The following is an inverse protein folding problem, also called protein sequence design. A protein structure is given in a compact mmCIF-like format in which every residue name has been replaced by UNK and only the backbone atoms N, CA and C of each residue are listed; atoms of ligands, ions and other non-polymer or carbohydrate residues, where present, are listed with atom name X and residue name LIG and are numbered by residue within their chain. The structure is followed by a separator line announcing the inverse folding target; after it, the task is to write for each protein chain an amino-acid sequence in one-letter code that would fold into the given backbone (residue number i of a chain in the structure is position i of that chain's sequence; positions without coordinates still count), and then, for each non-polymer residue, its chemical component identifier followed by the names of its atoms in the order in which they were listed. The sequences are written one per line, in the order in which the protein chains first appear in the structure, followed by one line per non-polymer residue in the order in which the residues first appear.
data_IF_430548615751
#
_entry.id   IF_430548615751
#
_cell.length_a   1.000
_cell.length_b   1.000
_cell.length_c   1.000
_cell.angle_alpha   90.00
_cell.angle_beta   90.00
_cell.angle_gamma   90.00
#
_symmetry.space_group_name_H-M   'P 1'
#
loop_
_entity.id
_entity.type
_entity.pdbx_description
1 polymer ?
#
# COMPACT_ATOMS: atom_id res chain seq x y z
N UNK A 1 -8.47 -11.38 -7.86
CA UNK A 1 -8.76 -9.59 -7.63
C UNK A 1 -8.05 -9.62 -6.20
N UNK A 2 -7.21 -8.87 -6.26
CA UNK A 2 -7.02 -8.13 -4.95
C UNK A 2 -7.82 -6.99 -4.22
N UNK A 3 -8.38 -7.24 -3.01
CA UNK A 3 -8.99 -6.15 -2.27
C UNK A 3 -8.28 -5.64 -1.10
N UNK A 4 -8.94 -4.28 -1.21
CA UNK A 4 -8.31 -3.08 -0.36
C UNK A 4 -9.11 -3.15 0.74
N UNK A 5 -9.13 -3.44 2.19
CA UNK A 5 -10.03 -3.55 3.32
C UNK A 5 -9.08 -2.08 4.30
N UNK A 6 -10.42 -1.69 5.22
CA UNK A 6 -10.22 -0.61 6.15
C UNK A 6 -9.99 -1.20 7.74
N UNK A 7 -9.25 -0.73 8.47
CA UNK A 7 -9.37 -0.95 9.95
C UNK A 7 -8.83 0.11 10.98
N UNK A 8 -9.29 0.00 12.00
CA UNK A 8 -8.03 0.77 13.03
C UNK A 8 -7.85 0.56 13.68
N UNK A 9 -6.18 0.74 14.21
CA UNK A 9 -5.65 0.12 14.93
C UNK A 9 -6.02 0.77 16.76
N UNK A 10 -5.40 -0.01 17.52
CA UNK A 10 -5.30 0.38 18.67
C UNK A 10 -5.65 2.00 19.39
N UNK A 11 -4.76 2.73 17.91
CA UNK A 11 -4.55 4.29 18.58
C UNK A 11 -5.35 4.87 17.59
N UNK A 12 -6.91 4.30 17.13
CA UNK A 12 -7.64 4.68 15.63
C UNK A 12 -6.56 5.41 14.95
N UNK A 13 -5.77 4.83 13.99
CA UNK A 13 -5.22 4.99 12.95
C UNK A 13 -5.36 3.98 11.98
N UNK A 14 -6.05 4.33 10.83
CA UNK A 14 -6.17 3.67 9.97
C UNK A 14 -5.17 3.05 9.11
N UNK A 15 -5.38 1.35 9.24
CA UNK A 15 -4.69 0.55 8.17
C UNK A 15 -5.13 0.28 7.35
N UNK A 16 -4.84 0.00 5.95
CA UNK A 16 -4.78 -0.52 4.66
C UNK A 16 -4.48 -1.71 4.98
N UNK A 17 -5.19 -2.44 4.60
CA UNK A 17 -5.32 -3.92 4.26
C UNK A 17 -5.64 -4.56 2.72
N UNK A 18 -4.27 -5.68 2.85
CA UNK A 18 -4.11 -5.66 0.86
C UNK A 18 -4.27 -7.62 1.01
N UNK A 19 -5.68 -8.09 0.69
CA UNK A 19 -5.77 -8.96 0.40
C UNK A 19 -5.95 -9.72 -0.81
N UNK A 20 -5.28 -10.86 -0.80
CA UNK A 20 -5.48 -12.09 -2.01
C UNK A 20 -6.67 -12.84 -1.61
N UNK A 21 -7.61 -12.55 -2.48
CA UNK A 21 -9.01 -13.61 -2.49
C UNK A 21 -9.18 -13.21 -1.07
N UNK A 22 -8.87 -13.83 0.42
CA UNK A 22 -9.44 -13.96 1.88
C UNK A 22 -8.32 -13.82 2.13
N UNK A 23 -6.96 -13.93 2.11
CA UNK A 23 -5.99 -14.30 2.47
C UNK A 23 -5.07 -12.81 2.37
N UNK A 24 -4.78 -12.49 4.16
CA UNK A 24 -4.03 -10.93 4.01
C UNK A 24 -2.83 -11.19 3.38
N UNK A 25 -1.92 -10.77 2.89
CA UNK A 25 -0.72 -10.52 1.88
C UNK A 25 -0.36 -9.12 2.60
N UNK A 26 -0.90 -8.41 3.05
CA UNK A 26 -0.40 -7.29 3.72
C UNK A 26 -0.91 -6.37 4.51
N UNK A 27 -0.79 -5.72 5.37
CA UNK A 27 -1.27 -4.51 6.24
C UNK A 27 -0.55 -3.67 6.70
N UNK A 28 -0.52 -2.23 6.21
CA UNK A 28 0.15 -0.66 6.56
C UNK A 28 -0.40 0.13 7.09
N UNK A 29 0.03 0.90 8.00
CA UNK A 29 -0.66 2.51 8.18
C UNK A 29 -0.04 3.50 6.97
N UNK A 30 0.92 3.41 6.38
CA UNK A 30 1.50 4.05 5.39
C UNK A 30 0.81 3.74 3.82
N UNK A 31 -0.02 4.55 3.36
CA UNK A 31 -0.50 4.49 1.95
C UNK A 31 0.49 3.40 0.89
N UNK A 32 1.40 4.58 0.59
CA UNK A 32 2.93 4.09 -0.24
C UNK A 32 3.44 2.77 0.30
N UNK A 33 3.01 1.94 1.12
CA UNK A 33 3.69 0.72 1.50
C UNK A 33 2.84 0.03 0.45
N UNK A 34 1.43 0.56 0.76
CA UNK A 34 0.89 -0.65 0.12
C UNK A 34 0.23 -0.45 -1.26
N UNK A 35 0.68 0.66 -1.94
CA UNK A 35 0.46 1.51 -3.31
C UNK A 35 2.02 0.49 -3.64
N UNK A 36 2.83 0.35 -2.86
CA UNK A 36 4.10 -0.37 -3.36
C UNK A 36 3.79 -2.11 -3.77
N UNK A 37 3.21 -2.00 -2.92
CA UNK A 37 2.64 -3.34 -2.85
C UNK A 37 1.67 -4.17 -4.19
N UNK A 38 0.76 -3.28 -4.40
CA UNK A 38 0.06 -3.53 -5.94
C UNK A 38 0.54 -3.37 -7.16
N UNK A 39 1.64 -2.82 -7.25
CA UNK A 39 2.71 -2.07 -8.01
C UNK A 39 3.88 -3.71 -7.91
N UNK A 40 4.16 -3.54 -6.90
CA UNK A 40 5.05 -5.35 -7.24
C UNK A 40 4.82 -6.09 -7.26
N UNK A 41 3.08 -6.55 -7.50
CA UNK A 41 2.56 -7.57 -7.93
C UNK A 41 2.35 -7.80 -9.50
N UNK A 42 2.72 -6.18 -10.04
CA UNK A 42 1.98 -5.41 -11.65
C UNK A 42 0.34 -6.10 -11.70
N UNK A 43 -0.59 -5.37 -10.77
CA UNK A 43 -1.99 -5.58 -10.64
C UNK A 43 -2.44 -4.10 -11.33
N UNK A 44 -3.52 -4.35 -11.63
CA UNK A 44 -4.31 -3.07 -12.34
C UNK A 44 -5.38 -2.69 -11.83
N UNK A 45 -5.76 -3.48 -11.04
CA UNK A 45 -7.25 -3.32 -10.54
C UNK A 45 -7.63 -3.70 -9.52
N UNK A 46 -7.99 -3.00 -8.18
CA UNK A 46 -8.21 -3.04 -6.89
C UNK A 46 -9.86 -3.04 -6.31
N UNK A 47 -10.23 -3.71 -5.18
CA UNK A 47 -11.61 -3.28 -4.55
C UNK A 47 -11.45 -3.28 -3.50
N UNK A 48 -11.97 -1.76 -3.66
CA UNK A 48 -11.49 -1.00 -2.37
C UNK A 48 -13.07 -1.67 -1.47
N UNK A 49 -13.06 -2.13 -0.24
CA UNK A 49 -14.02 -2.08 0.61
C UNK A 49 -14.03 -1.48 2.02
N UNK A 50 -14.92 -0.93 2.28
CA UNK A 50 -14.94 -0.30 3.36
C UNK A 50 -17.25 -0.49 3.93
N UNK A 51 -17.00 0.26 5.05
CA UNK A 51 -18.14 -0.34 5.80
C UNK A 51 -19.27 0.56 5.09
N UNK A 52 -18.80 1.39 4.00
CA UNK A 52 -19.99 2.11 3.21
C UNK A 52 -20.24 1.86 1.83
N UNK A 53 -19.54 0.48 1.42
CA UNK A 53 -19.82 -0.52 0.66
C UNK A 53 -18.18 -0.65 0.02
N UNK A 54 -18.57 -1.14 -1.88
CA UNK A 54 -17.21 -1.47 -2.10
C UNK A 54 -17.83 -0.99 -3.52
N UNK A 55 -16.13 -0.18 -4.11
CA UNK A 55 -15.90 0.09 -5.63
C UNK A 55 -14.68 -0.98 -6.10
N UNK A 56 -14.46 -1.34 -7.81
CA UNK A 56 -14.15 -1.92 -8.23
C UNK A 56 -13.04 -0.82 -8.83
N UNK A 57 -11.53 -0.41 -8.79
CA UNK A 57 -11.12 0.31 -9.08
C UNK A 57 -9.56 0.24 -10.10
N UNK A 58 -9.06 1.09 -11.28
CA UNK A 58 -8.07 0.78 -11.97
C UNK A 58 -6.93 1.21 -10.77
N UNK A 59 -5.43 0.47 -11.10
CA UNK A 59 -4.40 0.98 -10.40
C UNK A 59 -3.23 1.03 -11.49
N UNK A 60 -2.75 2.32 -11.66
CA UNK A 60 -2.90 3.60 -11.02
C UNK A 60 -4.25 3.86 -10.89
N UNK A 61 -4.63 4.96 -10.01
CA UNK A 61 -6.18 5.60 -10.11
C UNK A 61 -6.25 6.60 -11.01
N UNK A 62 -6.76 6.90 -11.29
CA UNK A 62 -7.39 7.78 -12.45
C UNK A 62 -8.24 8.56 -11.69
N UNK A 63 -8.52 10.00 -12.21
CA UNK A 63 -8.83 11.36 -11.80
C UNK A 63 -10.15 11.05 -11.61
N UNK A 64 -11.31 10.39 -12.96
CA UNK A 64 -12.63 10.08 -13.15
C UNK A 64 -12.85 9.12 -11.91
N UNK A 65 -12.20 8.50 -11.23
CA UNK A 65 -12.93 7.64 -10.36
C UNK A 65 -13.07 8.21 -8.34
N UNK A 66 -12.66 9.62 -8.69
CA UNK A 66 -12.51 10.65 -7.36
C UNK A 66 -13.79 10.62 -6.50
N UNK A 67 -15.15 10.73 -7.11
CA UNK A 67 -16.53 10.84 -6.67
C UNK A 67 -17.14 9.31 -6.38
N UNK A 68 -16.41 8.46 -6.88
CA UNK A 68 -16.76 6.84 -6.25
C UNK A 68 -15.94 6.42 -5.06
N UNK A 69 -14.64 7.12 -5.02
CA UNK A 69 -13.81 6.71 -4.15
C UNK A 69 -14.36 7.81 -2.27
N UNK A 70 -14.91 8.83 -2.97
CA UNK A 70 -15.19 9.45 -1.43
C UNK A 70 -16.90 9.13 -0.92
N UNK A 71 -17.47 8.34 -1.79
CA UNK A 71 -18.84 7.81 -1.46
C UNK A 71 -18.23 6.55 -0.29
N UNK A 72 -17.08 5.96 -0.22
CA UNK A 72 -16.59 4.87 0.27
C UNK A 72 -15.88 5.17 1.77
N UNK A 73 -15.79 6.88 1.96
CA UNK A 73 -14.86 7.30 2.84
C UNK A 73 -15.62 6.93 4.31
N UNK A 74 -15.16 7.04 5.31
CA UNK A 74 -15.61 6.98 6.63
C UNK A 74 -15.98 8.31 7.32
N UNK A 75 -14.86 9.21 7.44
CA UNK A 75 -13.65 9.70 8.31
C UNK A 75 -12.99 10.73 7.25
N UNK A 76 -12.60 12.20 8.23
CA UNK A 76 -11.53 13.11 7.11
C UNK A 76 -9.89 12.06 7.07
N UNK A 77 -9.88 11.22 8.59
CA UNK A 77 -8.75 10.80 8.51
C UNK A 77 -8.44 9.66 7.50
N UNK A 78 -9.48 8.52 6.95
CA UNK A 78 -10.19 7.56 6.08
C UNK A 78 -10.11 8.58 4.47
N UNK A 79 -10.22 9.49 4.50
CA UNK A 79 -10.03 10.65 3.29
C UNK A 79 -8.35 10.74 3.07
N UNK A 80 -7.89 11.39 3.83
CA UNK A 80 -6.47 11.48 3.89
C UNK A 80 -5.58 10.25 3.53
N UNK A 81 -6.14 8.77 4.30
CA UNK A 81 -5.21 7.86 3.58
C UNK A 81 -5.23 7.47 2.12
N UNK A 82 -6.65 7.84 1.76
CA UNK A 82 -7.04 6.88 0.52
C UNK A 82 -6.48 7.95 -0.12
N UNK A 83 -6.82 9.64 -0.29
CA UNK A 83 -5.73 10.24 -1.09
C UNK A 83 -4.63 10.02 -1.17
N UNK A 84 -3.72 10.30 -0.42
CA UNK A 84 -1.90 9.91 -0.62
C UNK A 84 -2.00 8.24 -1.01
N UNK A 85 -2.85 7.61 -0.87
CA UNK A 85 -3.01 5.71 -2.17
C UNK A 85 -2.98 6.19 -3.26
N UNK A 86 -4.14 7.34 -3.42
CA UNK A 86 -4.16 7.20 -5.19
C UNK A 86 -3.25 8.10 -5.83
N UNK A 87 -2.35 9.45 -4.71
CA UNK A 87 -1.40 9.70 -5.04
C UNK A 87 0.12 8.63 -5.37
N UNK A 88 0.32 8.49 -4.71
CA UNK A 88 1.37 7.07 -4.89
C UNK A 88 0.82 5.51 -5.73
N UNK A 89 -0.58 6.07 -5.88
CA UNK A 89 -0.35 4.77 -6.80
C UNK A 89 0.26 4.83 -7.85
N UNK A 90 0.45 6.47 -8.77
CA UNK A 90 1.28 6.61 -9.94
C UNK A 90 2.61 6.35 -9.75
N UNK A 91 3.07 6.56 -8.70
CA UNK A 91 4.49 6.48 -8.75
C UNK A 91 4.93 5.17 -9.20
N UNK A 92 6.30 5.45 -10.16
CA UNK A 92 7.21 4.48 -10.82
C UNK A 92 8.01 3.48 -9.31
N UNK A 93 7.97 2.78 -8.64
CA UNK A 93 8.73 2.13 -7.40
C UNK A 93 10.06 1.65 -7.77
N UNK A 94 9.80 1.48 -8.75
CA UNK A 94 11.43 0.51 -9.70
C UNK A 94 12.41 1.72 -9.96
N UNK A 95 11.65 3.06 -10.68
CA UNK A 95 12.17 4.00 -11.54
C UNK A 95 12.05 5.36 -10.28
N UNK A 96 12.24 5.50 -9.00
CA UNK A 96 12.17 7.19 -8.54
C UNK A 96 12.24 7.74 -8.64
N UNK A 97 11.65 9.37 -8.53
CA UNK A 97 12.63 10.50 -8.81
C UNK A 97 13.54 10.47 -7.79
N UNK A 98 14.67 10.99 -8.14
CA UNK A 98 16.19 11.55 -7.41
C UNK A 98 16.22 11.56 -6.08
N UNK A 99 14.92 12.70 -6.22
CA UNK A 99 14.57 13.43 -4.68
C UNK A 99 13.47 12.48 -3.73
N UNK A 100 13.11 11.61 -4.49
CA UNK A 100 12.56 10.73 -3.26
C UNK A 100 13.10 9.69 -2.38
N UNK A 101 13.39 10.14 -1.59
CA UNK A 101 15.01 9.42 -0.70
C UNK A 101 13.73 8.02 -0.19
N UNK A 102 12.47 8.03 -0.31
CA UNK A 102 11.56 7.38 0.83
C UNK A 102 10.94 6.11 -0.38
N UNK A 103 10.50 6.25 -1.92
CA UNK A 103 10.16 5.04 -2.22
C UNK A 103 10.78 4.06 -2.23
N UNK A 104 12.10 3.88 -2.16
CA UNK A 104 13.14 2.38 -2.29
C UNK A 104 12.67 1.66 -0.73
N UNK A 105 12.42 2.42 -0.32
CA UNK A 105 12.08 1.72 1.51
C UNK A 105 10.55 1.28 1.61
N UNK A 106 9.60 1.87 0.90
CA UNK A 106 8.31 1.40 0.88
C UNK A 106 8.29 0.13 -0.35
N UNK A 107 8.98 0.27 -1.28
CA UNK A 107 8.76 -0.57 -2.18
C UNK A 107 9.24 -2.30 -1.48
N UNK A 108 10.99 -1.88 -0.78
CA UNK A 108 11.78 -3.48 0.00
C UNK A 108 10.66 -3.63 0.85
N UNK A 109 10.28 -2.60 1.56
CA UNK A 109 9.19 -3.22 2.48
C UNK A 109 7.86 -3.88 1.85
N UNK A 110 7.13 -3.23 0.97
CA UNK A 110 6.44 -4.16 0.07
C UNK A 110 6.65 -5.49 -0.08
N UNK A 111 8.02 -5.77 -1.17
CA UNK A 111 8.26 -7.09 -1.63
C UNK A 111 9.16 -8.06 -0.38
N UNK A 112 9.64 -7.53 0.63
CA UNK A 112 10.25 -8.41 2.05
C UNK A 112 8.74 -9.42 2.57
N UNK A 113 7.32 -8.61 2.69
CA UNK A 113 6.18 -9.09 3.31
C UNK A 113 5.27 -9.73 2.23
N UNK A 114 6.01 -9.67 1.16
CA UNK A 114 4.58 -10.35 -0.15
C UNK A 114 4.85 -11.63 -0.03
N UNK A 115 4.60 -12.74 -0.41
CA UNK A 115 4.82 -14.35 -0.77
C UNK A 115 5.38 -13.93 -2.40
N UNK A 116 6.55 -14.72 -2.44
CA UNK A 116 7.94 -14.19 -3.33
C UNK A 116 6.74 -14.47 -4.59
N UNK A 117 6.02 -15.84 -5.04
CA UNK A 117 5.60 -15.58 -5.87
C UNK A 117 4.66 -15.07 -6.24
N UNK A 118 3.97 -13.81 -5.60
CA UNK A 118 3.28 -12.96 -6.14
C UNK A 118 3.97 -11.79 -6.59
N UNK A 119 5.31 -11.77 -6.12
CA UNK A 119 6.03 -10.50 -6.88
C UNK A 119 6.51 -10.63 -8.48
N UNK A 120 6.14 -9.37 -8.83
CA UNK A 120 7.01 -9.41 -10.53
C UNK A 120 7.61 -8.05 -10.49
N UNK A 121 7.75 -7.41 -10.01
CA UNK A 121 8.58 -6.29 -9.46
C UNK A 121 9.34 -6.38 -9.02
N UNK A 122 10.71 -6.16 -9.01
CA UNK A 122 11.65 -6.21 -7.93
C UNK A 122 12.35 -5.44 -7.36
N UNK A 123 13.07 -4.67 -6.59
CA UNK A 123 14.21 -3.35 -6.54
C UNK A 123 15.26 -3.89 -7.75
N UNK A 124 15.92 -2.91 -8.54
CA UNK A 124 16.80 -3.44 -9.09
C UNK A 124 18.20 -3.67 -8.18
N UNK A 125 18.66 -2.85 -7.00
CA UNK A 125 19.89 -2.56 -6.54
C UNK A 125 19.85 -3.56 -5.45
N UNK A 126 20.88 -3.98 -4.93
CA UNK A 126 21.29 -4.53 -3.84
C UNK A 126 20.34 -4.21 -2.20
N UNK A 127 20.12 -5.12 -1.71
CA UNK A 127 19.30 -4.76 -0.46
C UNK A 127 20.51 -4.30 0.84
N UNK A 128 19.83 -2.81 1.21
CA UNK A 128 20.85 -2.50 2.82
C UNK A 128 21.17 -3.60 3.53
N UNK A 129 23.06 -3.00 3.93
CA UNK A 129 23.26 -3.93 4.65
C UNK A 129 22.14 -4.15 5.61
N UNK A 130 22.32 -5.46 6.36
CA UNK A 130 20.97 -5.33 7.50
C UNK A 130 19.61 -5.57 7.54
N UNK A 131 18.96 -4.67 6.35
CA UNK A 131 17.94 -4.14 6.13
C UNK A 131 16.63 -4.87 6.52
N UNK A 132 17.12 -6.60 5.93
CA UNK A 132 16.22 -7.89 6.68
C UNK A 132 15.50 -7.64 7.93
N UNK A 133 17.07 -7.44 8.98
CA UNK A 133 16.79 -7.76 10.17
C UNK A 133 16.31 -6.70 10.83
N UNK A 134 16.57 -5.33 10.24
CA UNK A 134 15.65 -4.34 10.88
C UNK A 134 14.50 -4.25 9.83
N UNK A 135 13.81 -4.73 8.98
CA UNK A 135 12.58 -4.60 8.88
C UNK A 135 11.83 -5.67 10.23
N UNK A 136 12.26 -7.08 10.46
CA UNK A 136 11.46 -8.06 11.04
C UNK A 136 12.06 -7.46 12.41
N UNK A 137 12.61 -6.64 13.14
CA UNK A 137 12.51 -5.69 14.38
C UNK A 137 11.08 -4.55 13.86
N UNK A 138 11.13 -4.32 12.99
CA UNK A 138 9.95 -3.49 12.98
C UNK A 138 8.81 -3.86 12.81
N UNK A 139 8.33 -5.21 12.47
CA UNK A 139 7.13 -5.82 12.11
C UNK A 139 6.30 -6.10 13.92
N UNK A 140 7.00 -5.87 14.70
CA UNK A 140 6.70 -6.01 16.13
C UNK A 140 6.10 -4.62 16.02
N UNK A 141 6.21 -3.69 15.65
CA UNK A 141 5.15 -2.30 15.51
C UNK A 141 4.36 -2.69 14.17
N UNK A 142 2.78 -2.68 14.43
CA UNK A 142 1.72 -2.20 13.15
C UNK A 142 2.26 -0.85 13.13
N UNK A 143 3.61 -0.30 12.65
CA UNK A 143 3.81 1.42 12.22
C UNK A 143 4.77 1.14 11.56
N UNK A 144 4.60 1.42 10.52
CA UNK A 144 5.74 2.27 9.53
C UNK A 144 5.22 3.90 9.57
N UNK A 145 6.47 4.23 9.57
CA UNK A 145 6.83 6.16 10.04
C UNK A 145 6.08 6.44 8.98
N UNK A 146 5.38 7.76 9.54
CA UNK A 146 5.38 9.35 8.84
C UNK A 146 6.39 9.20 8.16
N UNK A 147 6.74 8.99 6.86
CA UNK A 147 8.07 9.02 6.50
C UNK A 147 8.31 10.39 5.72
#
# INVERSE_FOLDING_TARGET
MLKLRFYPNSRKVWIGELLGAETRLLAATHPATIAAAVFAMDEHKLCVETAKGRCKMAFPFEDAEGGLLAALMQDAQMYDWMRLFCTFSRFDFANPLPYDTKADVHFRVAVFHLPAELVKVHPSEPEPENFKLQLRKRNQFIYYPWC
#
